data_IF_336013244063
#
_entry.id   IF_336013244063
#
_cell.length_a   1.000
_cell.length_b   1.000
_cell.length_c   1.000
_cell.angle_alpha   90.00
_cell.angle_beta   90.00
_cell.angle_gamma   90.00
#
_symmetry.space_group_name_H-M   'P 1'
#
loop_
_entity.id
_entity.type
_entity.pdbx_description
1 polymer ?
#
# COMPACT_ATOMS: atom_id res chain seq x y z
N UNK A 1 -3.46 17.03 -3.90
CA UNK A 1 -3.24 15.77 -4.77
C UNK A 1 -3.19 15.85 -5.81
N UNK A 2 -2.11 15.29 -6.95
CA UNK A 2 -2.07 15.02 -7.70
C UNK A 2 -2.57 13.74 -8.58
N UNK A 3 -4.18 14.36 -8.95
CA UNK A 3 -4.96 12.92 -9.31
C UNK A 3 -4.40 12.18 -10.45
N UNK A 4 -3.13 12.65 -10.64
CA UNK A 4 -2.18 11.04 -11.13
C UNK A 4 -1.84 10.26 -10.53
N UNK A 5 -1.29 10.54 -9.12
CA UNK A 5 -0.85 9.15 -8.33
C UNK A 5 -2.08 8.91 -7.79
N UNK A 6 -2.79 9.11 -7.58
CA UNK A 6 -4.09 8.42 -6.72
C UNK A 6 -4.75 7.16 -8.01
N UNK A 7 -4.91 7.64 -9.63
CA UNK A 7 -5.04 6.80 -10.27
C UNK A 7 -3.99 5.47 -10.26
N UNK A 8 -2.71 5.98 -10.90
CA UNK A 8 -2.09 5.07 -10.81
C UNK A 8 -1.67 4.09 -9.45
N UNK A 9 -2.43 4.29 -8.28
CA UNK A 9 -2.20 3.40 -7.18
C UNK A 9 -3.58 2.31 -7.43
N UNK A 10 -5.04 2.89 -7.92
CA UNK A 10 -5.96 2.30 -8.35
C UNK A 10 -5.57 1.04 -9.40
N UNK A 11 -5.04 0.94 -10.71
CA UNK A 11 -4.37 0.57 -11.51
C UNK A 11 -3.00 -0.44 -11.19
N UNK A 12 -2.61 -0.08 -10.23
CA UNK A 12 -1.75 -0.94 -9.19
C UNK A 12 -2.73 -2.06 -8.97
N UNK A 13 -3.59 -1.67 -7.81
CA UNK A 13 -4.29 -2.36 -7.19
C UNK A 13 -4.57 -3.70 -7.73
N UNK A 14 -6.01 -3.43 -9.01
CA UNK A 14 -6.28 -4.08 -10.02
C UNK A 14 -5.29 -4.48 -10.51
N UNK A 15 -4.28 -4.43 -10.97
CA UNK A 15 -3.80 -5.24 -11.43
C UNK A 15 -2.62 -6.47 -10.58
N UNK A 16 -2.18 -5.92 -9.27
CA UNK A 16 -1.61 -7.15 -8.25
C UNK A 16 -2.74 -7.89 -7.81
N UNK A 17 -4.28 -7.58 -7.74
CA UNK A 17 -5.80 -8.60 -7.85
C UNK A 17 -5.58 -9.78 -8.65
N UNK A 18 -5.22 -8.94 -9.67
CA UNK A 18 -5.47 -10.04 -10.92
C UNK A 18 -4.29 -10.98 -10.99
N UNK A 19 -2.93 -10.46 -10.21
CA UNK A 19 -1.81 -11.47 -9.90
C UNK A 19 -2.28 -12.71 -9.63
N UNK A 20 -2.78 -11.78 -8.33
CA UNK A 20 -3.33 -12.76 -6.93
C UNK A 20 -3.90 -14.27 -7.50
N UNK A 21 -5.40 -13.60 -8.34
CA UNK A 21 -6.18 -14.39 -8.99
C UNK A 21 -6.15 -15.04 -9.94
N UNK A 22 -5.08 -14.45 -10.87
CA UNK A 22 -5.27 -14.93 -12.20
C UNK A 22 -3.47 -15.13 -12.25
N UNK A 23 -3.18 -16.39 -13.43
CA UNK A 23 -1.36 -16.65 -13.76
C UNK A 23 -0.95 -15.42 -14.24
N UNK A 24 -1.69 -14.36 -14.44
CA UNK A 24 -1.31 -13.83 -15.99
C UNK A 24 0.13 -13.23 -15.36
N UNK A 25 1.23 -12.47 -16.90
CA UNK A 25 2.30 -11.71 -15.86
C UNK A 25 1.95 -10.67 -15.72
N UNK A 26 2.59 -9.67 -14.54
CA UNK A 26 2.28 -8.17 -15.11
C UNK A 26 2.95 -7.12 -15.80
N UNK A 27 2.84 -7.85 -16.66
CA UNK A 27 3.06 -7.00 -18.40
C UNK A 27 1.50 -6.56 -18.81
N UNK A 28 0.83 -8.16 -19.21
CA UNK A 28 -0.38 -7.96 -19.59
C UNK A 28 -1.36 -7.08 -18.51
N UNK A 29 -1.29 -7.82 -17.30
CA UNK A 29 -2.10 -7.34 -15.86
C UNK A 29 -2.39 -5.74 -16.31
N UNK A 30 -1.09 -5.28 -16.14
CA UNK A 30 -0.82 -3.89 -16.33
C UNK A 30 -1.38 -2.70 -17.59
N UNK A 31 -1.05 -3.80 -18.33
CA UNK A 31 -1.20 -3.37 -20.07
C UNK A 31 -2.82 -3.22 -20.24
N UNK A 32 -3.92 -4.38 -19.86
CA UNK A 32 -4.40 -4.48 -19.93
C UNK A 32 -5.41 -3.27 -18.73
N UNK A 33 -5.66 -3.10 -17.97
CA UNK A 33 -5.57 -1.70 -17.27
C UNK A 33 -5.43 -0.62 -17.52
N UNK A 34 -3.63 -0.20 -18.35
CA UNK A 34 -3.88 1.07 -18.70
C UNK A 34 -4.38 1.11 -19.83
N UNK A 35 -5.34 0.05 -20.55
CA UNK A 35 -5.63 0.56 -22.07
C UNK A 35 -7.07 0.91 -21.66
N UNK A 36 -7.80 0.19 -20.17
CA UNK A 36 -9.23 0.77 -20.13
C UNK A 36 -8.89 2.24 -19.17
N UNK A 37 -7.80 2.57 -18.28
CA UNK A 37 -7.76 3.85 -17.56
C UNK A 37 -6.49 4.47 -18.15
N UNK A 38 -6.32 4.87 -19.23
CA UNK A 38 -4.78 5.92 -19.74
C UNK A 38 -4.34 6.94 -18.57
N UNK A 39 -3.48 6.94 -18.60
CA UNK A 39 -2.69 7.43 -17.22
C UNK A 39 -1.51 8.54 -18.00
N UNK A 40 -1.27 9.49 -17.98
CA UNK A 40 0.05 10.33 -17.95
C UNK A 40 1.29 9.48 -18.15
N UNK A 41 2.40 9.47 -18.95
CA UNK A 41 3.73 9.05 -18.13
C UNK A 41 4.15 8.95 -17.10
N UNK A 42 3.95 9.58 -16.34
CA UNK A 42 4.22 9.62 -15.06
C UNK A 42 3.50 8.87 -13.93
N UNK A 43 2.10 9.06 -14.56
CA UNK A 43 1.40 7.82 -13.59
C UNK A 43 1.81 6.33 -14.15
N UNK A 44 1.91 6.30 -15.68
CA UNK A 44 2.28 5.06 -15.61
C UNK A 44 3.51 4.81 -15.18
N UNK A 45 4.63 5.38 -15.25
CA UNK A 45 5.87 5.07 -14.69
C UNK A 45 5.70 4.80 -13.18
N UNK A 46 4.79 5.30 -12.40
CA UNK A 46 4.63 4.71 -11.01
C UNK A 46 3.56 4.06 -11.01
N UNK A 47 2.56 3.59 -11.64
CA UNK A 47 2.03 2.32 -11.47
C UNK A 47 2.81 1.41 -11.53
N UNK A 48 3.66 0.88 -12.89
CA UNK A 48 4.80 0.13 -12.87
C UNK A 48 5.70 -0.33 -11.44
N UNK A 49 6.19 0.67 -11.16
CA UNK A 49 7.10 1.16 -10.17
C UNK A 49 6.58 0.13 -8.77
N UNK A 50 4.68 0.52 -8.55
CA UNK A 50 4.01 0.12 -7.47
C UNK A 50 4.26 -1.52 -7.82
N UNK A 51 3.86 -2.21 -8.68
CA UNK A 51 3.56 -3.25 -9.33
C UNK A 51 4.75 -4.41 -8.77
N UNK A 52 5.65 -3.54 -9.83
CA UNK A 52 7.24 -4.56 -9.19
C UNK A 52 7.58 -4.23 -8.08
N UNK A 53 8.13 -3.17 -7.72
CA UNK A 53 8.52 -3.02 -6.48
C UNK A 53 7.48 -4.38 -5.27
N UNK A 54 6.37 -3.77 -5.66
CA UNK A 54 5.83 -4.76 -4.55
C UNK A 54 5.69 -6.71 -4.69
N UNK A 55 6.11 -6.92 -5.71
CA UNK A 55 6.64 -8.01 -6.37
C UNK A 55 7.59 -8.50 -5.60
N UNK A 56 9.12 -8.22 -6.16
CA UNK A 56 10.14 -7.64 -5.72
C UNK A 56 10.06 -8.24 -4.43
N UNK A 57 9.18 -7.14 -3.70
CA UNK A 57 9.43 -7.06 -2.00
C UNK A 57 8.48 -7.89 -1.23
N UNK A 58 7.84 -9.14 -2.03
CA UNK A 58 6.45 -8.93 -1.66
C UNK A 58 6.60 -9.96 -0.02
N UNK A 59 7.85 -11.38 -0.64
CA UNK A 59 7.58 -12.20 0.86
C UNK A 59 8.19 -11.45 1.89
N UNK A 60 9.02 -10.11 1.93
CA UNK A 60 9.23 -9.43 3.23
C UNK A 60 7.92 -8.62 3.37
N UNK A 61 6.72 -7.63 2.22
CA UNK A 61 6.12 -7.40 2.82
C UNK A 61 5.28 -8.29 3.46
N UNK A 62 4.44 -9.35 3.14
CA UNK A 62 4.07 -10.39 3.76
C UNK A 62 4.20 -10.50 4.71
N UNK A 63 5.69 -11.09 5.19
CA UNK A 63 5.86 -11.13 6.21
C UNK A 63 5.86 -9.88 7.65
N UNK A 64 5.90 -8.73 7.17
CA UNK A 64 5.82 -7.62 8.02
C UNK A 64 3.75 -7.41 8.07
N UNK A 65 3.00 -7.71 7.37
CA UNK A 65 1.82 -8.12 7.39
C UNK A 65 1.17 -8.86 8.21
N UNK A 66 2.02 -10.38 8.13
CA UNK A 66 1.59 -11.22 9.19
C UNK A 66 1.71 -10.76 10.89
N UNK A 67 3.11 -10.26 10.52
CA UNK A 67 3.43 -9.43 12.37
C UNK A 67 2.90 -8.18 12.67
N UNK A 68 2.42 -7.50 11.74
CA UNK A 68 1.36 -6.33 11.75
C UNK A 68 -0.08 -6.91 12.07
N UNK A 69 -0.71 -7.56 11.57
CA UNK A 69 -1.93 -8.18 11.85
C UNK A 69 -1.81 -9.76 12.71
N UNK A 70 -1.44 -9.78 13.32
CA UNK A 70 -1.23 -11.31 14.02
C UNK A 70 -2.74 -12.39 14.50
N UNK A 71 -3.30 -11.40 14.86
CA UNK A 71 -5.25 -12.26 14.64
C UNK A 71 -5.52 -12.07 13.17
N UNK A 72 -4.87 -12.16 12.15
CA UNK A 72 -5.31 -12.74 10.58
C UNK A 72 -4.36 -13.04 10.13
N UNK A 73 -4.58 -14.54 9.58
CA UNK A 73 -3.37 -15.09 8.56
C UNK A 73 -3.51 -14.22 7.45
N UNK A 74 -1.91 -13.61 6.62
CA UNK A 74 -2.19 -13.25 5.67
C UNK A 74 -3.03 -13.79 4.08
N UNK A 75 -3.20 -15.24 4.21
CA UNK A 75 -3.89 -15.64 3.34
C UNK A 75 -5.53 -15.53 3.41
N UNK A 76 -5.87 -15.15 4.55
CA UNK A 76 -7.18 -14.94 5.30
C UNK A 76 -8.10 -13.68 5.12
N UNK A 77 -6.76 -12.97 4.68
CA UNK A 77 -7.09 -11.26 4.16
C UNK A 77 -7.42 -10.90 3.20
N UNK A 78 -8.91 -10.43 2.81
CA UNK A 78 -8.87 -10.16 1.24
C UNK A 78 -8.45 -9.46 0.72
N UNK A 79 -8.13 -10.02 -0.64
CA UNK A 79 -6.95 -10.01 -1.47
C UNK A 79 -6.77 -8.76 -1.79
N UNK A 80 -8.01 -7.94 -2.00
CA UNK A 80 -7.86 -6.24 -1.79
C UNK A 80 -7.57 -5.85 -1.08
N UNK A 81 -7.48 -5.97 0.58
CA UNK A 81 -7.04 -5.77 1.86
C UNK A 81 -5.88 -5.93 1.54
N UNK A 82 -5.42 -7.19 1.14
CA UNK A 82 -4.01 -7.49 1.61
C UNK A 82 -3.18 -6.56 0.02
N UNK A 83 -3.95 -6.42 -1.08
CA UNK A 83 -2.76 -5.92 -1.79
C UNK A 83 -2.69 -4.41 -1.38
N UNK A 84 -4.08 -3.51 -1.12
CA UNK A 84 -3.86 -2.48 -0.56
C UNK A 84 -2.53 -2.01 0.43
N UNK A 85 -2.40 -2.92 1.86
CA UNK A 85 -1.52 -2.81 2.50
C UNK A 85 -0.30 -3.23 1.86
N UNK A 86 -0.10 -3.93 1.18
CA UNK A 86 1.56 -4.50 0.17
C UNK A 86 1.82 -3.16 -0.45
N UNK A 87 0.87 -2.65 -1.40
CA UNK A 87 1.13 -1.23 -1.84
C UNK A 87 1.49 0.00 -1.24
N UNK A 88 0.66 0.01 -0.21
CA UNK A 88 1.11 1.08 0.95
C UNK A 88 2.43 0.93 1.98
N UNK A 89 2.52 -0.50 2.41
CA UNK A 89 3.94 -0.84 3.14
C UNK A 89 5.29 -0.51 1.82
N UNK A 90 4.96 -1.15 0.80
CA UNK A 90 6.03 -0.53 0.02
C UNK A 90 6.02 0.86 -0.19
N UNK A 91 5.56 1.34 -0.80
CA UNK A 91 5.78 2.74 -0.47
C UNK A 91 6.22 3.73 0.86
N UNK A 92 5.71 3.26 1.96
CA UNK A 92 6.43 3.42 3.13
C UNK A 92 7.82 3.12 3.25
N UNK A 93 8.43 2.12 2.98
CA UNK A 93 9.56 1.48 3.15
C UNK A 93 10.74 1.91 2.17
N UNK A 94 10.47 2.02 0.76
CA UNK A 94 11.24 1.86 -0.46
C UNK A 94 10.82 2.85 -1.05
N UNK A 95 10.13 3.91 -1.09
CA UNK A 95 9.55 5.49 -1.91
C UNK A 95 9.58 6.11 -1.26
N UNK A 96 10.71 7.00 -0.77
CA UNK A 96 11.32 8.27 0.15
C UNK A 96 10.53 9.27 -0.66
N UNK A 97 9.72 9.40 -1.79
CA UNK A 97 9.05 10.87 -2.77
C UNK A 97 7.53 10.43 -2.02
N UNK A 98 7.71 9.61 -1.43
CA UNK A 98 6.04 9.48 -0.88
C UNK A 98 5.97 9.44 0.89
N UNK A 99 5.23 10.80 1.30
CA UNK A 99 5.60 10.63 2.64
C UNK A 99 4.27 10.10 3.89
N UNK A 100 4.95 9.08 4.59
CA UNK A 100 4.18 8.02 4.86
C UNK A 100 2.13 8.28 5.07
N UNK A 101 2.57 9.14 5.99
CA UNK A 101 0.92 9.86 5.94
C UNK A 101 0.32 9.76 5.28
N UNK A 102 0.87 10.32 3.63
CA UNK A 102 0.51 10.19 2.52
C UNK A 102 0.04 8.93 2.06
N UNK A 103 0.88 8.20 2.13
CA UNK A 103 0.61 6.64 1.99
C UNK A 103 -0.27 6.08 2.41
N UNK A 104 -1.03 6.04 3.56
CA UNK A 104 -1.69 5.20 4.58
C UNK A 104 -2.67 6.18 4.31
N UNK A 105 -2.76 7.71 3.97
CA UNK A 105 -4.17 8.61 3.31
C UNK A 105 -4.78 6.98 2.57
N UNK A 106 -3.99 7.19 1.58
CA UNK A 106 -4.45 7.31 0.37
C UNK A 106 -4.93 4.97 0.58
N UNK A 107 -4.34 4.11 0.80
CA UNK A 107 -4.25 3.30 1.58
C UNK A 107 -5.93 3.07 1.94
N UNK A 108 -6.43 3.76 2.85
CA UNK A 108 -7.38 3.88 3.35
C UNK A 108 -8.82 4.46 2.42
N UNK A 109 -8.04 5.77 1.24
CA UNK A 109 -9.36 5.79 0.26
C UNK A 109 -9.47 4.70 -0.68
N UNK A 110 -8.60 3.80 -0.75
CA UNK A 110 -8.64 2.59 -1.84
C UNK A 110 -9.79 1.72 -0.92
N UNK A 111 -9.09 1.43 0.40
CA UNK A 111 -10.06 0.51 1.14
C UNK A 111 -11.50 1.00 1.20
N UNK A 112 -11.93 2.24 1.17
CA UNK A 112 -12.85 2.55 1.52
C UNK A 112 -14.12 2.53 -0.25
N UNK A 113 -13.01 2.73 -1.73
CA UNK A 113 -13.75 2.27 -2.91
C UNK A 113 -13.41 1.04 -3.26
N UNK A 114 -12.53 0.08 -2.60
CA UNK A 114 -12.77 -1.13 -3.43
C UNK A 114 -13.29 -2.67 -2.20
N UNK A 115 -13.07 -1.99 -1.29
CA UNK A 115 -13.05 -2.89 -0.03
C UNK A 115 -14.27 -3.01 0.81
N UNK A 116 -14.57 -3.70 1.90
CA UNK A 116 -15.69 -3.64 2.67
C UNK A 116 -16.04 -2.62 3.48
N UNK A 117 -16.84 -2.55 4.61
CA UNK A 117 -17.14 -1.38 5.57
C UNK A 117 -16.41 -1.28 6.69
N UNK A 118 -15.68 -2.84 6.90
CA UNK A 118 -14.82 -3.06 7.73
C UNK A 118 -12.91 -2.47 7.45
N UNK A 119 -12.87 -2.73 6.23
CA UNK A 119 -11.69 -2.44 5.27
C UNK A 119 -10.87 -0.62 5.49
N UNK A 120 -11.44 -0.14 5.66
CA UNK A 120 -10.67 1.20 5.90
C UNK A 120 -10.24 0.95 7.63
N UNK A 121 -11.11 0.60 8.28
CA UNK A 121 -10.55 0.37 9.76
C UNK A 121 -9.65 -0.40 9.93
N UNK A 122 -9.39 -1.60 9.18
CA UNK A 122 -8.49 -2.46 9.51
C UNK A 122 -7.33 -2.13 8.56
N UNK A 123 -7.39 -1.47 7.31
CA UNK A 123 -6.08 -0.87 6.75
C UNK A 123 -5.37 -0.13 7.62
N UNK A 124 -6.38 1.22 8.08
CA UNK A 124 -5.49 2.26 9.21
C UNK A 124 -5.32 1.66 10.04
N UNK A 125 -5.70 0.39 10.74
CA UNK A 125 -5.19 -0.05 12.40
C UNK A 125 -3.48 -0.19 11.65
N UNK A 126 -3.41 -1.52 10.76
CA UNK A 126 -2.41 -2.17 10.27
C UNK A 126 -1.34 -1.28 10.10
N UNK A 127 -1.63 -0.07 9.29
CA UNK A 127 -0.47 0.53 8.77
C UNK A 127 -0.20 1.98 10.17
N UNK A 128 -1.17 1.78 10.62
CA UNK A 128 -0.87 2.95 12.32
C UNK A 128 0.29 2.62 13.19
N UNK A 129 0.29 0.56 13.34
CA UNK A 129 1.00 -0.19 13.85
C UNK A 129 2.33 -0.24 13.29
N UNK A 130 2.48 -0.16 11.89
CA UNK A 130 3.47 0.00 10.87
C UNK A 130 4.29 1.67 11.48
N UNK A 131 3.50 2.48 11.08
CA UNK A 131 4.15 4.25 11.40
C UNK A 131 4.90 3.98 13.13
N UNK A 132 4.19 3.65 14.02
CA UNK A 132 4.38 3.60 15.14
C UNK A 132 5.91 2.23 15.48
N UNK A 133 6.07 1.88 14.84
CA UNK A 133 7.31 1.19 14.90
C UNK A 133 8.43 1.85 14.40
N UNK A 134 7.85 2.38 13.42
CA UNK A 134 8.81 3.10 12.10
C UNK A 134 9.52 4.23 12.91
N UNK A 135 8.76 5.10 13.62
CA UNK A 135 8.68 6.74 14.33
C UNK A 135 9.77 5.54 16.10
N UNK A 136 9.69 4.90 16.77
CA UNK A 136 9.95 4.15 17.75
C UNK A 136 11.65 4.05 17.18
N UNK A 137 12.25 3.37 15.89
CA UNK A 137 13.21 2.51 15.60
C UNK A 137 14.29 4.14 14.50
N UNK A 138 13.86 4.87 14.17
CA UNK A 138 14.55 6.23 13.83
C UNK A 138 14.63 7.08 15.04
N UNK A 139 13.41 7.29 16.02
CA UNK A 139 13.92 8.01 17.04
C UNK A 139 14.96 7.56 17.83
N UNK A 140 15.61 8.57 18.33
CA UNK A 140 17.26 8.56 19.09
C UNK A 140 16.34 7.64 20.50
N UNK A 141 17.20 6.75 21.32
CA UNK A 141 16.86 5.89 22.31
C UNK A 141 16.25 7.05 23.65
N UNK A 142 16.58 8.65 23.43
CA UNK A 142 16.33 9.31 24.91
C UNK A 142 15.19 10.73 24.43
N UNK A 143 14.76 10.21 23.33
CA UNK A 143 13.63 11.65 23.55
C UNK A 143 12.48 11.14 23.90
N UNK A 144 12.52 11.96 25.02
CA UNK A 144 11.11 12.21 25.80
C UNK A 144 10.32 13.18 25.19
N UNK A 145 8.89 12.39 24.69
CA UNK A 145 7.66 12.91 23.90
C UNK A 145 7.22 14.57 24.62
N UNK A 146 7.66 15.70 24.04
CA UNK A 146 7.30 16.94 23.74
C UNK A 146 5.66 16.77 23.61
N UNK A 147 4.77 17.56 24.29
CA UNK A 147 3.38 17.39 24.06
C UNK A 147 2.46 18.08 23.22
N UNK A 148 3.64 17.87 21.63
CA UNK A 148 3.04 18.83 20.50
C UNK A 148 2.49 18.06 19.32
N UNK A 149 2.18 16.89 19.26
CA UNK A 149 1.35 16.40 18.47
C UNK A 149 0.08 16.01 18.26
N UNK A 150 -0.61 17.02 19.33
CA UNK A 150 -2.32 17.23 18.80
C UNK A 150 -2.78 18.67 18.34
N UNK A 151 -2.26 19.45 17.77
CA UNK A 151 -2.40 20.89 17.28
C UNK A 151 -2.88 20.46 15.51
#
# INVERSE_FOLDING_TARGET
MIKGRHHARIVALQALYELDMARHTPEYALGCRLKEHPLPRAGVAFAFSLVEGVLDHKQRIDHLIRQLAPEWPVEQIAVIDRNILRIAIFEILYTPDTPPKVAVNEAVELAKMFGSDSSPRFVNGVLGTLINRYVKQVAPPNLTMDKNWQN
#
